data_IF_494263378012
#
_entry.id   IF_494263378012
#
_cell.length_a   1.000
_cell.length_b   1.000
_cell.length_c   1.000
_cell.angle_alpha   90.00
_cell.angle_beta   90.00
_cell.angle_gamma   90.00
#
_symmetry.space_group_name_H-M   'P 1'
#
loop_
_entity.id
_entity.type
_entity.pdbx_description
1 polymer ?
#
# COMPACT_ATOMS: atom_id res chain seq x y z
N UNK A 1 -13.93 -10.49 -16.33
CA UNK A 1 -12.77 -11.39 -15.54
C UNK A 1 -11.81 -10.90 -14.42
N UNK A 2 -11.44 -9.52 -15.10
CA UNK A 2 -10.27 -8.56 -14.09
C UNK A 2 -11.13 -8.29 -12.95
N UNK A 3 -12.39 -7.92 -12.83
CA UNK A 3 -13.66 -6.82 -11.73
C UNK A 3 -13.59 -7.84 -11.04
N UNK A 4 -13.83 -9.21 -11.15
CA UNK A 4 -13.97 -10.46 -10.41
C UNK A 4 -12.92 -10.81 -9.41
N UNK A 5 -11.32 -10.70 -10.62
CA UNK A 5 -10.07 -10.95 -9.44
C UNK A 5 -9.83 -10.01 -8.82
N UNK A 6 -10.24 -8.74 -9.23
CA UNK A 6 -10.12 -7.39 -8.08
C UNK A 6 -11.23 -7.31 -7.14
N UNK A 7 -12.19 -7.97 -7.00
CA UNK A 7 -13.38 -8.41 -5.97
C UNK A 7 -12.46 -8.92 -5.28
N UNK A 8 -12.22 -10.37 -5.58
CA UNK A 8 -11.31 -11.29 -4.91
C UNK A 8 -10.21 -11.07 -3.58
N UNK A 9 -9.71 -10.22 -4.65
CA UNK A 9 -8.29 -9.72 -4.39
C UNK A 9 -9.24 -8.47 -2.85
N UNK A 10 -9.36 -7.67 -3.35
CA UNK A 10 -10.52 -7.05 -2.49
C UNK A 10 -11.14 -7.89 -0.98
N UNK A 11 -11.76 -8.68 -1.19
CA UNK A 11 -11.98 -9.78 0.19
C UNK A 11 -11.12 -10.36 0.72
N UNK A 12 -10.57 -11.11 -0.03
CA UNK A 12 -9.32 -11.34 0.64
C UNK A 12 -8.54 -10.36 1.37
N UNK A 13 -7.76 -9.31 1.11
CA UNK A 13 -7.70 -8.15 1.85
C UNK A 13 -8.11 -7.42 2.98
N UNK A 14 -9.81 -7.74 2.98
CA UNK A 14 -10.27 -7.00 4.23
C UNK A 14 -10.89 -8.13 4.67
N UNK A 15 -10.52 -9.11 4.51
CA UNK A 15 -11.37 -10.42 5.06
C UNK A 15 -13.00 -10.79 5.15
N UNK A 16 -13.78 -9.37 5.25
CA UNK A 16 -15.42 -9.94 5.23
C UNK A 16 -15.65 -8.31 4.25
N UNK A 17 -16.38 -9.27 3.15
CA UNK A 17 -17.15 -8.00 2.02
C UNK A 17 -18.32 -6.99 2.91
N UNK A 18 -17.25 -5.86 3.11
CA UNK A 18 -18.30 -5.03 3.54
C UNK A 18 -19.33 -4.03 2.31
N UNK A 19 -20.01 -2.60 2.72
CA UNK A 19 -20.76 -2.03 2.09
C UNK A 19 -20.18 -1.94 0.52
N UNK A 20 -18.90 -1.02 0.23
CA UNK A 20 -17.88 -1.68 -1.27
C UNK A 20 -17.42 -2.23 -1.85
N UNK A 21 -18.21 -3.80 -1.24
CA UNK A 21 -18.02 -4.91 -2.45
C UNK A 21 -19.20 -5.26 -2.67
N UNK A 22 -20.27 -4.62 -1.87
CA UNK A 22 -22.12 -4.92 -2.56
C UNK A 22 -21.77 -4.07 -3.85
N UNK A 23 -21.68 -2.57 -3.57
CA UNK A 23 -22.08 -1.68 -4.68
C UNK A 23 -20.93 -1.90 -6.02
N UNK A 24 -19.97 -2.63 -5.43
CA UNK A 24 -18.62 -3.02 -6.55
C UNK A 24 -19.49 -3.84 -7.79
N UNK A 25 -20.20 -5.27 -6.90
CA UNK A 25 -20.60 -6.51 -7.32
C UNK A 25 -22.33 -5.99 -8.28
N UNK A 26 -23.02 -4.75 -7.27
CA UNK A 26 -24.03 -4.47 -8.14
C UNK A 26 -23.83 -3.96 -9.59
N UNK A 27 -22.24 -2.68 -9.59
CA UNK A 27 -21.71 -2.29 -10.95
C UNK A 27 -21.44 -3.23 -12.09
N UNK A 28 -20.87 -4.60 -11.50
CA UNK A 28 -20.63 -5.47 -12.26
C UNK A 28 -21.74 -6.26 -12.98
N UNK A 29 -22.43 -6.43 -12.17
CA UNK A 29 -23.70 -7.25 -12.46
C UNK A 29 -24.49 -6.19 -13.70
N UNK A 30 -24.48 -5.28 -13.23
CA UNK A 30 -25.42 -4.57 -14.58
C UNK A 30 -24.61 -3.98 -16.03
N UNK A 31 -23.25 -4.15 -15.09
CA UNK A 31 -22.02 -4.21 -16.54
C UNK A 31 -22.20 -5.48 -17.49
N UNK A 32 -22.75 -6.66 -17.01
CA UNK A 32 -22.44 -7.83 -17.32
C UNK A 32 -24.19 -7.86 -18.43
N UNK A 33 -25.35 -7.28 -17.66
CA UNK A 33 -26.52 -7.48 -18.24
C UNK A 33 -26.73 -7.47 -20.28
N UNK A 34 -25.78 -6.54 -20.67
CA UNK A 34 -26.06 -6.56 -22.25
C UNK A 34 -25.47 -8.17 -22.45
N UNK A 35 -24.28 -8.80 -22.00
CA UNK A 35 -23.80 -9.94 -22.30
C UNK A 35 -24.37 -11.05 -22.03
N UNK A 36 -24.50 -11.49 -21.01
CA UNK A 36 -25.24 -12.43 -19.64
C UNK A 36 -26.74 -11.90 -19.60
N UNK A 37 -27.66 -11.72 -19.90
CA UNK A 37 -29.10 -11.04 -19.62
C UNK A 37 -29.80 -12.32 -18.19
N UNK A 38 -30.07 -13.52 -18.52
CA UNK A 38 -30.31 -13.86 -18.02
C UNK A 38 -29.78 -14.00 -16.09
N UNK A 39 -28.19 -14.75 -16.28
CA UNK A 39 -27.39 -14.67 -15.09
C UNK A 39 -27.52 -13.36 -14.38
N UNK A 40 -27.50 -12.35 -15.38
CA UNK A 40 -27.17 -10.72 -14.32
C UNK A 40 -28.60 -10.51 -14.20
N UNK A 41 -29.68 -11.10 -14.17
CA UNK A 41 -31.14 -11.04 -13.81
C UNK A 41 -31.40 -11.65 -12.33
N UNK A 42 -30.69 -12.76 -12.67
CA UNK A 42 -30.83 -13.96 -11.37
C UNK A 42 -30.12 -12.79 -9.92
N UNK A 43 -28.44 -12.45 -10.53
CA UNK A 43 -27.61 -12.08 -9.48
C UNK A 43 -28.34 -10.78 -9.34
N UNK A 44 -28.79 -10.27 -9.86
CA UNK A 44 -29.62 -9.10 -9.43
C UNK A 44 -30.49 -9.19 -8.89
N UNK A 45 -31.47 -10.28 -8.43
CA UNK A 45 -32.80 -10.64 -7.81
C UNK A 45 -31.94 -11.24 -6.53
N UNK A 46 -30.75 -12.19 -6.10
CA UNK A 46 -30.47 -12.25 -5.08
C UNK A 46 -30.08 -11.42 -4.94
N UNK A 47 -29.69 -10.08 -5.03
CA UNK A 47 -28.52 -9.10 -4.67
C UNK A 47 -29.59 -8.28 -3.79
N UNK A 48 -31.30 -8.47 -3.73
CA UNK A 48 -32.28 -7.71 -3.43
C UNK A 48 -32.51 -6.45 -4.38
N UNK A 49 -32.39 -6.69 -5.60
CA UNK A 49 -31.95 -5.40 -7.26
C UNK A 49 -33.58 -5.52 -7.35
N UNK A 50 -34.13 -4.52 -7.53
CA UNK A 50 -35.81 -4.10 -8.17
C UNK A 50 -35.83 -3.85 -9.57
N UNK A 51 -36.71 -4.57 -10.19
CA UNK A 51 -37.06 -4.10 -11.53
C UNK A 51 -36.14 -4.91 -12.42
N UNK A 52 -36.06 -4.85 -13.91
CA UNK A 52 -35.19 -5.55 -14.42
C UNK A 52 -33.41 -4.73 -14.69
N UNK A 53 -32.56 -5.47 -14.45
CA UNK A 53 -31.37 -5.05 -14.43
C UNK A 53 -30.63 -4.54 -15.40
N UNK A 54 -30.92 -4.40 -16.89
CA UNK A 54 -30.95 -3.86 -17.94
C UNK A 54 -31.68 -2.21 -17.94
N UNK A 55 -32.50 -1.93 -17.07
CA UNK A 55 -32.84 -0.81 -16.75
C UNK A 55 -32.42 -0.06 -15.69
N UNK A 56 -31.59 -0.59 -14.68
CA UNK A 56 -30.31 0.06 -13.69
C UNK A 56 -29.70 0.70 -14.07
N UNK A 57 -29.78 1.83 -13.60
CA UNK A 57 -28.50 2.77 -13.83
C UNK A 57 -27.30 3.21 -12.87
N UNK A 58 -25.90 3.04 -13.56
CA UNK A 58 -24.91 3.07 -13.01
C UNK A 58 -24.32 4.04 -12.49
N UNK A 59 -24.36 4.25 -11.23
CA UNK A 59 -23.69 5.71 -10.81
C UNK A 59 -22.51 5.97 -10.84
N UNK A 60 -22.30 7.08 -11.60
CA UNK A 60 -20.94 7.67 -11.95
C UNK A 60 -19.56 7.38 -10.70
N UNK A 61 -20.51 8.01 -9.59
CA UNK A 61 -19.56 7.75 -8.37
C UNK A 61 -18.51 7.05 -7.92
N UNK A 62 -19.28 5.57 -8.20
CA UNK A 62 -18.48 4.52 -8.37
C UNK A 62 -17.61 4.40 -9.04
N UNK A 63 -17.40 5.03 -10.24
CA UNK A 63 -15.88 4.36 -11.02
C UNK A 63 -15.10 5.51 -10.50
N UNK A 64 -15.12 6.41 -9.96
CA UNK A 64 -14.10 7.38 -9.61
C UNK A 64 -12.70 6.45 -8.38
N UNK A 65 -11.72 5.78 -8.83
CA UNK A 65 -10.11 5.56 -8.09
C UNK A 65 -10.26 6.26 -7.31
N UNK A 66 -10.28 5.74 -6.10
CA UNK A 66 -9.16 6.22 -5.23
C UNK A 66 -7.64 5.67 -5.21
N UNK A 67 -7.58 6.83 -5.71
CA UNK A 67 -5.67 6.90 -6.02
C UNK A 67 -4.74 6.48 -4.86
N UNK A 68 -5.82 7.65 -3.73
CA UNK A 68 -5.04 7.20 -2.06
C UNK A 68 -4.88 6.02 -1.45
N UNK A 69 -6.36 4.92 -1.97
CA UNK A 69 -6.55 3.36 -1.24
C UNK A 69 -5.40 3.19 -1.96
N UNK A 70 -5.24 3.00 -3.46
CA UNK A 70 -3.90 1.87 -4.58
C UNK A 70 -2.55 2.45 -3.91
N UNK A 71 -2.45 3.39 -3.68
CA UNK A 71 -1.00 4.02 -3.29
C UNK A 71 -0.70 2.73 -1.89
N UNK A 72 -1.48 3.26 -0.86
CA UNK A 72 -1.37 2.58 0.22
C UNK A 72 -1.38 1.07 0.30
N UNK A 73 -2.31 0.86 -0.59
CA UNK A 73 -2.49 -0.78 -0.35
C UNK A 73 -1.38 -1.21 -1.39
N UNK A 74 -0.28 -0.70 -2.02
CA UNK A 74 0.58 -1.22 -2.77
C UNK A 74 1.43 -0.93 -1.81
N UNK A 75 1.83 -0.21 -0.90
CA UNK A 75 2.45 0.16 -0.25
C UNK A 75 2.39 -1.19 1.02
N UNK A 76 1.50 -0.84 1.40
CA UNK A 76 1.27 -2.46 2.52
C UNK A 76 1.32 -3.70 2.08
N UNK A 77 1.15 -3.90 0.24
CA UNK A 77 1.58 -5.18 0.08
C UNK A 77 2.96 -5.34 0.23
N UNK A 78 3.90 -4.44 -0.47
CA UNK A 78 5.14 -4.24 0.15
C UNK A 78 5.86 -4.62 1.22
N UNK A 79 5.37 -3.79 2.09
CA UNK A 79 5.76 -4.41 3.52
C UNK A 79 5.30 -5.71 3.99
N UNK A 80 4.07 -6.32 3.46
CA UNK A 80 3.59 -7.77 3.67
C UNK A 80 4.65 -8.55 3.15
N UNK A 81 5.21 -8.29 2.29
CA UNK A 81 5.97 -9.01 1.38
C UNK A 81 7.31 -9.18 2.45
N UNK A 82 7.68 -8.25 2.41
CA UNK A 82 9.19 -7.97 3.43
C UNK A 82 8.88 -8.53 4.84
N UNK A 83 8.03 -8.39 5.59
CA UNK A 83 7.82 -9.65 6.36
C UNK A 83 7.68 -10.78 6.54
N UNK A 84 7.10 -10.88 5.52
CA UNK A 84 6.87 -12.59 5.69
C UNK A 84 8.70 -13.01 5.30
N UNK A 85 9.41 -12.18 4.15
CA UNK A 85 10.50 -12.87 3.96
C UNK A 85 11.26 -12.84 4.95
N UNK A 86 11.56 -11.84 5.88
CA UNK A 86 11.66 -12.11 7.71
C UNK A 86 11.59 -13.36 7.99
N UNK A 87 10.11 -13.60 8.23
CA UNK A 87 9.24 -14.64 8.78
C UNK A 87 10.07 -15.84 8.58
N UNK A 88 10.16 -16.13 7.47
CA UNK A 88 10.58 -17.20 6.66
C UNK A 88 12.38 -17.78 7.33
N UNK A 89 12.84 -16.53 7.13
CA UNK A 89 14.06 -16.64 7.90
C UNK A 89 14.66 -16.74 9.47
N UNK A 90 13.81 -16.21 10.18
CA UNK A 90 13.86 -16.01 11.57
C UNK A 90 12.51 -16.83 12.51
N UNK A 91 11.80 -17.11 11.84
CA UNK A 91 10.08 -17.43 12.36
C UNK A 91 9.82 -16.44 12.91
N UNK A 92 9.03 -16.30 14.16
CA UNK A 92 8.36 -15.76 14.84
C UNK A 92 6.58 -15.33 14.74
N UNK A 93 5.66 -14.79 15.52
CA UNK A 93 4.47 -14.87 15.63
C UNK A 93 4.21 -13.42 16.04
N UNK A 94 5.45 -12.39 16.02
CA UNK A 94 5.20 -10.88 16.75
C UNK A 94 6.11 -10.50 16.00
N UNK A 95 5.73 -8.90 15.38
CA UNK A 95 6.68 -8.57 14.65
C UNK A 95 6.58 -6.97 15.07
N UNK A 96 8.08 -6.68 15.25
CA UNK A 96 7.98 -4.82 15.55
C UNK A 96 8.51 -4.19 14.27
N UNK A 97 7.55 -2.95 13.42
CA UNK A 97 8.34 -2.27 11.94
C UNK A 97 8.48 -0.76 12.77
N UNK A 98 9.86 -0.11 12.15
CA UNK A 98 10.27 0.82 12.34
C UNK A 98 10.21 1.38 10.66
N UNK A 99 9.55 2.94 11.10
CA UNK A 99 9.03 3.34 10.07
C UNK A 99 10.03 4.63 10.31
N UNK A 100 10.24 5.63 8.87
CA UNK A 100 10.96 6.87 8.99
C UNK A 100 9.80 8.00 9.44
N UNK A 101 10.33 8.98 9.75
CA UNK A 101 9.40 10.36 10.25
C UNK A 101 8.97 10.43 8.68
N UNK A 102 7.69 11.13 8.59
CA UNK A 102 6.89 11.73 7.43
C UNK A 102 7.14 12.62 6.90
N UNK A 103 8.64 13.44 7.68
CA UNK A 103 9.69 14.82 7.07
C UNK A 103 10.59 14.28 6.14
N UNK A 104 11.00 12.76 5.68
CA UNK A 104 11.78 11.99 4.68
C UNK A 104 10.61 11.71 3.22
N UNK A 105 9.39 12.18 3.78
CA UNK A 105 8.91 11.53 2.19
C UNK A 105 8.71 12.04 1.33
N UNK A 106 9.61 13.67 1.10
CA UNK A 106 9.78 14.08 0.03
C UNK A 106 10.71 13.75 -0.82
N UNK A 107 11.72 12.46 0.15
CA UNK A 107 12.56 11.96 -1.46
C UNK A 107 11.87 10.66 -1.83
N UNK A 108 10.96 10.34 -1.62
CA UNK A 108 9.78 9.68 -2.43
C UNK A 108 9.27 10.49 -3.62
N UNK A 109 8.74 11.45 -3.25
CA UNK A 109 8.12 12.72 -4.25
C UNK A 109 9.37 13.13 -5.32
N UNK A 110 10.26 13.56 -4.85
CA UNK A 110 11.36 13.90 -5.61
C UNK A 110 12.08 12.78 -6.40
N UNK A 111 12.54 11.67 -6.31
CA UNK A 111 12.52 10.54 -6.97
C UNK A 111 11.47 9.64 -8.27
N UNK A 112 10.06 10.24 -7.48
CA UNK A 112 9.12 9.80 -8.13
C UNK A 112 9.15 11.29 -9.51
N UNK A 113 9.12 12.30 -9.26
CA UNK A 113 9.16 13.70 -10.23
C UNK A 113 10.53 12.97 -11.05
N UNK A 114 11.65 12.92 -10.90
CA UNK A 114 12.86 12.54 -11.68
C UNK A 114 12.71 11.29 -12.32
N UNK A 115 11.93 10.54 -12.13
CA UNK A 115 11.62 9.31 -12.53
C UNK A 115 10.23 9.62 -14.05
N UNK A 116 9.41 10.28 -13.68
CA UNK A 116 8.98 11.09 -14.90
C UNK A 116 9.39 11.91 -15.64
N UNK A 117 10.08 12.92 -15.39
CA UNK A 117 11.42 13.36 -16.30
C UNK A 117 12.28 12.58 -17.26
N UNK A 118 11.95 10.87 -17.11
CA UNK A 118 12.81 10.28 -17.78
C UNK A 118 14.53 10.02 -17.35
N UNK A 119 14.59 11.27 -16.16
CA UNK A 119 16.02 10.55 -15.99
C UNK A 119 16.36 9.39 -15.34
N UNK A 120 17.83 9.18 -15.80
CA UNK A 120 18.52 8.17 -15.32
C UNK A 120 19.12 7.55 -14.45
N UNK A 121 18.93 7.13 -13.84
CA UNK A 121 19.51 6.78 -12.18
C UNK A 121 20.41 7.33 -11.44
N UNK A 122 21.73 7.00 -12.59
CA UNK A 122 22.54 7.56 -12.19
C UNK A 122 22.87 9.23 -11.93
N UNK A 123 21.50 10.22 -13.05
CA UNK A 123 21.59 11.61 -13.11
C UNK A 123 20.56 11.48 -11.43
N UNK A 124 19.43 10.89 -11.26
CA UNK A 124 19.24 11.18 -9.85
C UNK A 124 19.81 11.10 -8.93
N UNK A 125 21.00 9.76 -8.66
CA UNK A 125 21.52 9.62 -7.47
C UNK A 125 22.57 10.80 -7.49
N UNK A 126 23.50 11.33 -8.73
CA UNK A 126 23.97 12.55 -8.50
C UNK A 126 23.04 13.90 -8.43
N UNK A 127 22.04 14.02 -8.62
CA UNK A 127 21.16 15.01 -8.20
C UNK A 127 20.88 15.33 -6.22
N UNK A 128 20.53 13.98 -5.99
CA UNK A 128 20.04 13.93 -4.65
C UNK A 128 20.84 13.87 -3.79
N UNK A 129 22.02 13.03 -3.94
CA UNK A 129 22.73 12.28 -2.71
C UNK A 129 23.39 13.70 -2.24
N UNK A 130 23.71 14.42 -2.87
CA UNK A 130 24.08 16.40 -2.21
C UNK A 130 23.62 16.39 -0.85
N UNK A 131 22.06 16.82 -1.24
CA UNK A 131 20.81 16.72 -0.22
C UNK A 131 21.26 15.96 0.71
N UNK A 132 21.50 14.55 0.09
CA UNK A 132 20.63 13.74 1.34
C UNK A 132 21.82 13.82 2.16
N UNK A 133 23.35 13.88 1.93
CA UNK A 133 24.31 13.73 2.99
C UNK A 133 24.43 15.38 3.32
N UNK A 134 23.79 16.04 3.01
CA UNK A 134 23.99 17.38 3.86
C UNK A 134 22.85 17.35 4.88
N UNK A 135 21.85 16.51 4.86
CA UNK A 135 21.07 15.85 5.78
C UNK A 135 21.55 14.98 6.63
N UNK A 136 22.48 14.57 6.97
CA UNK A 136 23.36 13.76 7.57
C UNK A 136 23.02 12.44 7.01
N UNK A 137 21.97 11.71 6.25
CA UNK A 137 21.51 10.36 5.85
C UNK A 137 23.02 9.74 4.79
N UNK A 138 23.35 8.55 5.86
CA UNK A 138 24.65 7.45 5.98
C UNK A 138 23.86 7.05 4.37
N UNK A 139 25.22 6.85 3.07
CA UNK A 139 24.65 6.17 2.22
C UNK A 139 23.86 6.46 1.05
N UNK A 140 23.60 7.58 0.50
CA UNK A 140 22.45 8.45 -0.26
C UNK A 140 22.10 7.73 -1.29
N UNK A 141 23.21 6.95 -2.04
CA UNK A 141 23.05 6.31 -3.11
C UNK A 141 22.42 4.99 -3.14
N UNK A 142 22.45 4.69 -1.97
CA UNK A 142 21.36 3.15 -1.41
C UNK A 142 20.16 3.52 -0.97
N UNK A 143 19.88 4.90 -0.07
CA UNK A 143 18.78 5.42 0.07
C UNK A 143 17.98 5.53 -1.90
N UNK A 144 18.49 6.08 -2.17
CA UNK A 144 17.70 6.62 -3.64
C UNK A 144 17.70 5.29 -4.20
N UNK A 145 18.65 4.57 -4.57
CA UNK A 145 18.08 3.11 -5.57
C UNK A 145 16.75 2.42 -4.36
N UNK A 146 17.07 2.50 -3.34
CA UNK A 146 15.98 1.42 -2.59
C UNK A 146 14.57 2.31 -3.18
N UNK A 147 14.44 3.55 -2.32
CA UNK A 147 13.67 4.21 -2.93
C UNK A 147 13.08 4.72 -4.11
N UNK A 148 13.66 4.28 -5.50
CA UNK A 148 13.51 4.50 -6.47
C UNK A 148 12.91 2.69 -7.17
N UNK A 149 13.28 2.00 -6.49
CA UNK A 149 12.56 0.37 -6.53
C UNK A 149 11.40 0.46 -6.50
N UNK A 150 10.93 1.23 -4.70
CA UNK A 150 9.57 0.82 -4.18
C UNK A 150 8.94 1.94 -4.90
N UNK A 151 9.30 3.20 -5.42
CA UNK A 151 7.74 4.50 -6.31
C UNK A 151 8.09 3.43 -7.78
N UNK A 152 9.09 2.49 -8.45
CA UNK A 152 8.83 2.11 -9.38
C UNK A 152 7.36 1.03 -9.16
N UNK A 153 7.16 0.62 -8.50
CA UNK A 153 6.31 -0.26 -7.83
C UNK A 153 5.22 0.06 -7.55
N UNK A 154 5.21 1.04 -6.48
CA UNK A 154 4.17 2.10 -6.58
C UNK A 154 3.21 2.82 -7.33
N UNK A 155 4.30 3.02 -8.50
CA UNK A 155 3.94 3.69 -9.73
C UNK A 155 3.90 5.80 -9.86
N UNK A 156 4.72 6.14 -10.24
CA UNK A 156 4.97 7.48 -9.64
C UNK A 156 4.66 8.47 -10.39
N UNK A 157 3.83 8.07 -10.88
CA UNK A 157 2.47 9.07 -11.24
C UNK A 157 1.34 9.17 -10.20
N UNK A 158 1.12 7.66 -9.81
CA UNK A 158 0.02 7.44 -8.93
C UNK A 158 0.73 8.29 -7.60
N UNK A 159 1.54 8.08 -7.24
CA UNK A 159 2.53 8.54 -5.73
C UNK A 159 2.64 10.53 -6.04
N UNK A 160 2.65 10.78 -7.55
CA UNK A 160 2.86 12.42 -7.27
C UNK A 160 1.10 13.02 -6.87
N UNK A 161 0.20 12.08 -7.68
CA UNK A 161 -1.13 12.13 -7.58
C UNK A 161 -1.46 12.10 -5.80
N UNK A 162 -1.07 11.32 -5.30
CA UNK A 162 -1.15 10.82 -3.83
C UNK A 162 -0.45 12.11 -3.42
N UNK A 163 0.40 12.42 -3.22
CA UNK A 163 0.90 14.14 -2.78
C UNK A 163 0.41 15.08 -2.82
N UNK A 164 0.30 15.40 -3.96
CA UNK A 164 -1.08 16.59 -4.56
C UNK A 164 -2.26 16.54 -3.61
N UNK A 165 -2.68 15.53 -3.48
CA UNK A 165 -3.89 15.32 -2.69
C UNK A 165 -4.03 15.03 -1.29
N UNK A 166 -3.13 14.46 -0.49
CA UNK A 166 -2.58 14.06 0.83
C UNK A 166 -1.74 15.09 1.50
N UNK A 167 -0.93 16.07 0.38
CA UNK A 167 -0.01 17.02 0.74
C UNK A 167 1.86 15.78 1.07
N UNK A 168 1.08 14.27 2.05
CA UNK A 168 2.61 13.79 2.54
C UNK A 168 1.85 12.72 2.86
N UNK A 169 3.21 11.54 2.76
CA UNK A 169 2.81 10.16 2.62
C UNK A 169 3.74 9.72 4.02
N UNK A 170 2.66 9.45 4.73
CA UNK A 170 2.89 9.13 6.27
C UNK A 170 2.79 7.62 6.27
N UNK A 171 3.95 6.86 6.28
CA UNK A 171 4.24 5.18 6.32
C UNK A 171 3.64 5.04 7.81
N UNK A 172 4.20 5.30 9.15
CA UNK A 172 3.24 4.82 10.36
C UNK A 172 1.87 5.27 9.74
N UNK A 173 1.15 6.25 9.69
CA UNK A 173 -0.46 6.43 9.72
C UNK A 173 -0.89 5.21 8.83
N UNK A 174 -0.44 4.99 7.32
CA UNK A 174 -0.79 3.87 6.86
C UNK A 174 -0.04 2.45 7.30
N UNK A 175 0.59 2.15 7.76
CA UNK A 175 1.09 0.67 8.35
C UNK A 175 -0.16 0.35 9.99
N UNK A 176 0.19 1.63 10.42
CA UNK A 176 -0.68 1.84 11.91
C UNK A 176 -2.36 1.20 11.33
N UNK A 177 -3.14 2.17 10.38
CA UNK A 177 -4.82 1.91 9.73
C UNK A 177 -5.06 0.65 9.27
N UNK A 178 -3.55 -0.09 8.35
CA UNK A 178 -3.81 -1.74 7.68
C UNK A 178 -2.98 -2.38 9.04
N UNK A 179 -3.12 -2.09 10.08
CA UNK A 179 -2.07 -2.88 11.22
C UNK A 179 -2.77 -4.46 11.03
N UNK A 180 -4.16 -4.60 11.44
CA UNK A 180 -4.92 -5.56 11.39
C UNK A 180 -5.00 -6.57 10.49
N UNK A 181 -4.71 -5.92 8.92
CA UNK A 181 -4.95 -6.82 8.14
C UNK A 181 -3.67 -7.37 7.80
N UNK A 182 -3.05 -6.77 7.98
CA UNK A 182 -1.03 -7.80 8.03
C UNK A 182 -1.13 -8.37 9.03
N UNK A 183 -1.52 -8.45 10.08
CA UNK A 183 -1.61 -9.47 10.88
C UNK A 183 -2.19 -10.58 10.85
N UNK A 184 -3.21 -10.25 10.31
CA UNK A 184 -4.43 -11.38 9.72
C UNK A 184 -4.10 -12.19 8.71
N UNK A 185 -3.27 -11.55 7.92
CA UNK A 185 -2.58 -12.15 5.75
C UNK A 185 -1.45 -13.06 6.52
N UNK A 186 -0.97 -12.74 7.35
CA UNK A 186 0.26 -13.46 8.14
C UNK A 186 0.43 -14.44 9.17
N UNK A 187 -0.49 -14.44 9.70
CA UNK A 187 -1.38 -15.07 10.79
C UNK A 187 -0.48 -14.93 12.15
N UNK A 188 0.01 -13.54 11.82
CA UNK A 188 0.76 -12.92 13.78
C UNK A 188 0.07 -12.87 14.35
N UNK A 189 0.64 -13.08 15.57
CA UNK A 189 -0.11 -12.76 17.20
C UNK A 189 -0.18 -10.85 17.39
N UNK A 190 1.18 -10.46 16.82
CA UNK A 190 1.00 -9.23 16.86
C UNK A 190 1.61 -8.49 15.75
N UNK A 191 1.77 -7.12 15.44
CA UNK A 191 2.37 -6.02 14.50
C UNK A 191 2.25 -4.90 15.52
N UNK A 192 3.86 -4.89 15.96
CA UNK A 192 3.81 -3.35 16.71
C UNK A 192 4.86 -2.15 15.77
N UNK A 193 3.71 -1.05 15.05
CA UNK A 193 4.90 -0.11 15.07
C UNK A 193 5.03 1.44 15.80
N UNK A 194 6.23 1.29 14.99
CA UNK A 194 7.01 2.42 15.91
C UNK A 194 7.78 3.25 14.92
N UNK A 195 7.81 4.71 15.06
CA UNK A 195 8.70 5.71 14.43
C UNK A 195 9.87 5.48 14.81
N UNK A 196 11.15 5.44 14.03
CA UNK A 196 12.57 5.37 14.13
C UNK A 196 12.95 5.92 15.87
N UNK A 197 12.35 7.99 14.95
CA UNK A 197 13.13 8.66 16.13
C UNK A 197 11.88 8.83 17.35
N UNK A 198 11.24 7.94 17.48
CA UNK A 198 10.67 7.85 18.85
C UNK A 198 11.37 7.57 20.39
N UNK A 199 11.89 8.24 21.02
CA UNK A 199 12.71 7.66 22.23
C UNK A 199 11.99 6.60 22.70
N UNK A 200 10.88 6.38 23.14
CA UNK A 200 10.50 5.46 23.56
C UNK A 200 10.35 3.63 22.77
N UNK A 201 10.78 3.94 22.01
CA UNK A 201 10.35 2.78 21.24
C UNK A 201 11.73 1.97 21.50
N UNK A 202 11.88 0.80 21.53
CA UNK A 202 12.96 -0.54 21.73
C UNK A 202 14.00 -0.35 19.89
N UNK A 203 15.14 -0.03 20.54
CA UNK A 203 16.11 -0.84 19.11
C UNK A 203 16.16 -1.86 19.17
N UNK A 204 15.14 -2.97 18.61
CA UNK A 204 15.69 -4.62 18.69
C UNK A 204 16.35 -4.98 17.39
N UNK A 205 17.28 -5.28 17.95
CA UNK A 205 18.49 -5.93 17.02
C UNK A 205 18.21 -4.74 15.99
N UNK A 206 18.96 -3.90 16.06
CA UNK A 206 19.53 -2.18 15.46
C UNK A 206 18.95 -2.23 14.10
N UNK A 207 17.44 -2.54 14.49
CA UNK A 207 16.17 -2.24 13.31
C UNK A 207 15.92 -1.00 12.39
N UNK A 208 15.85 -0.04 14.28
CA UNK A 208 15.35 0.91 14.33
C UNK A 208 16.56 2.25 13.59
N UNK A 209 17.80 1.63 13.16
CA UNK A 209 18.57 2.59 12.36
C UNK A 209 18.76 2.07 10.71
N UNK A 210 17.75 0.80 10.52
CA UNK A 210 18.01 0.63 8.87
C UNK A 210 16.61 0.37 8.45
N UNK A 211 15.91 1.40 9.54
CA UNK A 211 14.49 2.18 8.51
C UNK A 211 15.46 2.94 7.36
N UNK A 212 14.60 3.17 6.19
CA UNK A 212 15.01 3.91 5.14
C UNK A 212 13.68 4.09 4.38
N UNK A 213 13.53 5.81 4.14
CA UNK A 213 12.00 6.53 3.27
C UNK A 213 11.71 4.46 2.33
N UNK A 214 10.30 4.49 2.95
CA UNK A 214 9.49 3.58 2.50
C UNK A 214 9.75 2.33 2.55
N UNK A 215 11.24 1.78 3.37
CA UNK A 215 11.57 0.79 3.70
C UNK A 215 11.85 0.58 5.13
N UNK A 216 10.81 0.45 5.91
CA UNK A 216 10.69 0.09 6.95
C UNK A 216 11.93 -0.94 7.63
N UNK A 217 12.36 -1.04 8.88
CA UNK A 217 13.32 -1.93 9.82
C UNK A 217 12.45 -2.96 10.24
N UNK A 218 12.36 -4.20 10.14
CA UNK A 218 11.75 -5.10 10.07
C UNK A 218 12.48 -5.98 11.54
N UNK A 219 11.73 -5.81 12.78
CA UNK A 219 12.12 -7.00 13.86
C UNK A 219 11.54 -8.55 13.87
N UNK A 220 11.22 -9.70 13.94
CA UNK A 220 10.49 -10.59 14.29
C UNK A 220 10.85 -11.44 15.28
N UNK A 221 9.86 -11.93 16.38
CA UNK A 221 10.19 -12.30 17.76
C UNK A 221 9.14 -13.80 17.37
N UNK A 222 9.41 -14.47 18.48
CA UNK A 222 8.25 -15.58 18.99
C UNK A 222 8.17 -15.40 20.45
N UNK A 223 6.76 -15.19 20.95
CA UNK A 223 6.15 -14.81 22.01
C UNK A 223 6.76 -16.01 23.14
N UNK A 224 7.26 -15.50 23.88
CA UNK A 224 7.34 -16.11 24.94
C UNK A 224 5.90 -16.54 25.67
#
# INVERSE_FOLDING_TARGET
IKMLEDLETYVKWVGTPGKAAIEYLNTWVKLMSPITPFIAEELWSLMGGHGYVAKAVIDKELTRGDHLFEVEQRYVDIVTDDIRSVLEVVGGDTVVVYTLDKELAWIAKKVAEEMLSGAEMSDIIRRLSRELTELGIRQPDRVIRTVHEVVSYLGPEKLIKYFETSKEFDEFSVLTKYRGLIVTRLGLKDLVVYRASDPRAPDLGGRKSRALPLKPGIYATSST
#
